data_IF_247576912466
#
_entry.id   IF_247576912466
#
_cell.length_a   1.000
_cell.length_b   1.000
_cell.length_c   1.000
_cell.angle_alpha   90.00
_cell.angle_beta   90.00
_cell.angle_gamma   90.00
#
_symmetry.space_group_name_H-M   'P 1'
#
loop_
_entity.id
_entity.type
_entity.pdbx_description
1 polymer ?
#
# COMPACT_ATOMS: atom_id res chain seq x y z
N UNK A 1 -14.35 -42.84 43.51
CA UNK A 1 -14.79 -41.64 43.48
C UNK A 1 -14.83 -41.44 41.95
N UNK A 2 -15.77 -41.10 41.29
CA UNK A 2 -15.57 -40.57 39.77
C UNK A 2 -15.45 -39.86 39.34
N UNK A 3 -13.97 -39.03 38.46
CA UNK A 3 -13.62 -38.21 38.13
C UNK A 3 -14.58 -37.26 37.15
N UNK A 4 -15.12 -36.13 37.25
CA UNK A 4 -15.88 -34.86 36.59
C UNK A 4 -15.22 -34.77 35.01
N UNK A 5 -16.24 -35.35 33.94
CA UNK A 5 -15.81 -34.78 32.88
C UNK A 5 -15.71 -33.40 32.28
N UNK A 6 -14.84 -32.53 32.17
CA UNK A 6 -14.79 -30.95 31.54
C UNK A 6 -15.93 -30.67 30.46
N UNK A 7 -16.87 -30.13 30.27
CA UNK A 7 -17.79 -30.00 29.10
C UNK A 7 -17.03 -29.41 27.96
N UNK A 8 -16.30 -29.46 27.36
CA UNK A 8 -15.76 -28.19 26.24
C UNK A 8 -16.75 -27.55 25.91
N UNK A 9 -16.31 -25.94 26.24
CA UNK A 9 -17.91 -25.20 25.07
C UNK A 9 -17.70 -25.28 23.68
N UNK A 10 -18.66 -24.94 22.89
CA UNK A 10 -18.31 -24.99 21.26
C UNK A 10 -18.30 -23.11 21.43
N UNK A 11 -17.33 -23.38 20.41
CA UNK A 11 -16.58 -21.65 20.26
C UNK A 11 -18.00 -21.74 18.96
N UNK A 12 -18.82 -20.82 18.91
CA UNK A 12 -20.16 -20.52 18.07
C UNK A 12 -18.76 -19.76 16.71
N UNK A 13 -18.59 -19.88 15.71
CA UNK A 13 -18.18 -19.18 14.61
C UNK A 13 -18.66 -17.85 14.30
N UNK A 14 -18.14 -17.22 14.36
CA UNK A 14 -18.27 -15.63 13.88
C UNK A 14 -18.51 -15.78 12.25
N UNK A 15 -19.78 -14.36 12.00
CA UNK A 15 -20.22 -14.66 10.73
C UNK A 15 -19.03 -13.90 9.55
N UNK A 16 -19.40 -14.56 8.69
CA UNK A 16 -18.19 -14.04 7.56
C UNK A 16 -18.15 -12.36 7.33
N UNK A 17 -16.97 -11.94 7.05
CA UNK A 17 -16.31 -10.99 6.90
C UNK A 17 -17.22 -10.35 5.48
N UNK A 18 -18.38 -9.12 5.60
CA UNK A 18 -18.73 -9.28 3.54
C UNK A 18 -17.81 -8.34 3.02
N UNK A 19 -17.55 -9.02 2.11
CA UNK A 19 -16.22 -8.49 0.92
C UNK A 19 -16.41 -6.90 0.94
N UNK A 20 -15.16 -6.38 0.96
CA UNK A 20 -14.42 -4.95 0.55
C UNK A 20 -15.02 -5.02 -0.44
N UNK A 21 -15.94 -3.62 -0.80
CA UNK A 21 -16.48 -3.15 -2.04
C UNK A 21 -15.20 -2.74 -3.60
N UNK A 22 -15.63 -3.94 -4.47
CA UNK A 22 -14.81 -4.07 -5.57
C UNK A 22 -15.33 -2.57 -6.42
N UNK A 23 -14.18 -2.11 -6.26
CA UNK A 23 -14.36 -0.50 -7.06
C UNK A 23 -14.87 -0.97 -8.89
N UNK A 24 -15.72 -1.03 -9.17
CA UNK A 24 -16.16 -1.35 -10.53
C UNK A 24 -15.14 -0.62 -11.51
N UNK A 25 -13.79 -0.54 -12.20
CA UNK A 25 -13.76 0.18 -13.26
C UNK A 25 -14.17 0.68 -13.99
N UNK A 26 -14.61 1.52 -14.34
CA UNK A 26 -14.90 2.90 -15.56
C UNK A 26 -14.16 2.59 -16.68
N UNK A 27 -14.67 1.71 -17.93
CA UNK A 27 -13.67 1.66 -19.18
C UNK A 27 -12.22 2.69 -18.93
N UNK A 28 -11.06 1.97 -19.19
CA UNK A 28 -10.38 2.94 -19.85
C UNK A 28 -10.48 4.12 -20.89
N UNK A 29 -10.34 5.27 -19.99
CA UNK A 29 -10.58 6.40 -21.46
C UNK A 29 -9.66 6.16 -22.52
N UNK A 30 -10.11 7.03 -23.70
CA UNK A 30 -9.91 7.10 -25.44
C UNK A 30 -8.46 7.72 -24.86
N UNK A 31 -7.77 7.04 -25.53
CA UNK A 31 -6.41 7.50 -25.87
C UNK A 31 -6.26 8.93 -25.97
N UNK A 32 -5.48 9.92 -25.45
CA UNK A 32 -5.13 11.52 -25.63
C UNK A 32 -6.20 12.36 -25.42
N UNK A 33 -7.31 11.81 -24.73
CA UNK A 33 -8.15 12.58 -23.68
C UNK A 33 -7.50 13.39 -22.67
N UNK A 34 -6.46 13.19 -21.85
CA UNK A 34 -5.94 13.33 -21.27
C UNK A 34 -4.98 14.25 -21.67
N UNK A 35 -4.41 14.26 -22.77
CA UNK A 35 -3.45 15.22 -23.36
C UNK A 35 -3.91 16.20 -24.13
N UNK A 36 -5.10 16.14 -24.57
CA UNK A 36 -5.92 17.06 -25.01
C UNK A 36 -6.39 18.06 -23.80
N UNK A 37 -7.00 17.52 -22.67
CA UNK A 37 -7.35 18.29 -21.22
C UNK A 37 -5.62 19.04 -21.00
N UNK A 38 -4.92 18.62 -21.04
CA UNK A 38 -3.85 19.23 -20.35
C UNK A 38 -3.46 20.23 -21.08
N UNK A 39 -3.83 20.48 -22.57
CA UNK A 39 -3.26 21.21 -23.79
C UNK A 39 -4.35 22.42 -23.19
N UNK A 40 -5.63 22.12 -22.67
CA UNK A 40 -6.52 23.64 -22.28
C UNK A 40 -5.77 24.21 -20.69
N UNK A 41 -5.59 22.91 -19.60
CA UNK A 41 -4.71 23.22 -18.52
C UNK A 41 -3.76 24.21 -18.48
N UNK A 42 -2.91 24.26 -19.88
CA UNK A 42 -1.53 24.62 -19.91
C UNK A 42 -1.92 26.04 -20.32
N UNK A 43 -3.07 26.85 -21.18
CA UNK A 43 -3.55 27.78 -21.36
C UNK A 43 -4.43 28.57 -20.35
N UNK A 44 -5.11 27.84 -19.23
CA UNK A 44 -5.72 28.60 -18.12
C UNK A 44 -4.29 28.58 -17.23
N UNK A 45 -3.27 28.05 -17.33
CA UNK A 45 -1.95 28.24 -16.38
C UNK A 45 -1.30 29.62 -16.96
N UNK A 46 -1.90 30.31 -18.25
CA UNK A 46 -0.92 31.40 -18.69
C UNK A 46 0.04 30.83 -19.83
N UNK A 47 0.57 29.66 -20.31
CA UNK A 47 1.37 29.77 -20.63
C UNK A 47 0.83 28.84 -22.47
N UNK A 48 2.04 28.94 -23.10
CA UNK A 48 1.98 28.83 -24.49
C UNK A 48 2.23 27.32 -24.91
N UNK A 49 1.21 26.64 -24.90
CA UNK A 49 1.55 24.78 -24.97
C UNK A 49 2.10 24.68 -26.38
N UNK A 50 2.42 25.63 -27.31
CA UNK A 50 2.36 25.44 -28.77
C UNK A 50 3.90 25.60 -29.00
N UNK A 51 4.96 26.29 -27.94
CA UNK A 51 6.09 26.71 -27.96
C UNK A 51 7.04 25.45 -27.48
N UNK A 52 8.02 25.58 -28.21
CA UNK A 52 8.81 23.99 -27.98
C UNK A 52 9.01 23.30 -26.71
N UNK A 53 9.43 24.22 -25.76
CA UNK A 53 9.18 23.50 -24.20
C UNK A 53 8.13 22.88 -23.68
N UNK A 54 6.64 23.26 -24.28
CA UNK A 54 5.33 22.65 -24.15
C UNK A 54 5.10 21.66 -25.06
N UNK A 55 5.43 22.20 -26.12
CA UNK A 55 4.87 21.13 -27.22
C UNK A 55 4.17 19.45 -27.14
N UNK A 56 5.20 19.15 -26.78
CA UNK A 56 5.34 17.50 -26.10
C UNK A 56 4.55 17.09 -24.69
N UNK A 57 4.50 18.47 -23.93
CA UNK A 57 4.54 18.44 -22.54
C UNK A 57 2.68 17.38 -22.42
N UNK A 58 1.91 18.16 -23.25
CA UNK A 58 0.25 17.10 -22.96
C UNK A 58 0.57 15.35 -22.99
N UNK A 59 0.60 15.15 -24.01
CA UNK A 59 1.12 13.52 -24.09
C UNK A 59 2.41 13.11 -22.78
N UNK A 60 3.34 13.63 -22.70
CA UNK A 60 4.35 13.12 -21.42
C UNK A 60 3.45 12.84 -20.01
N UNK A 61 2.55 14.11 -20.04
CA UNK A 61 1.56 14.09 -19.03
C UNK A 61 1.02 13.20 -18.73
N UNK A 62 0.46 12.59 -19.90
CA UNK A 62 -0.44 11.31 -19.85
C UNK A 62 0.01 10.26 -19.43
N UNK A 63 1.40 9.90 -20.64
CA UNK A 63 1.91 8.63 -20.14
C UNK A 63 1.94 8.31 -18.72
N UNK A 64 2.83 9.76 -17.75
CA UNK A 64 2.76 9.73 -16.49
C UNK A 64 1.54 9.60 -15.47
N UNK A 65 0.46 10.16 -16.00
CA UNK A 65 -0.28 9.93 -14.92
C UNK A 65 -0.66 8.57 -15.52
N UNK A 66 -0.65 8.15 -16.32
CA UNK A 66 -1.54 6.28 -16.74
C UNK A 66 -0.42 5.68 -15.96
N UNK A 67 0.84 5.96 -15.83
CA UNK A 67 1.86 5.19 -15.41
C UNK A 67 1.58 5.09 -13.56
N UNK A 68 1.50 6.40 -13.14
CA UNK A 68 1.03 6.04 -11.87
C UNK A 68 0.23 6.31 -11.65
N UNK A 69 -1.11 5.91 -12.26
CA UNK A 69 -2.18 5.05 -11.93
C UNK A 69 -2.07 3.86 -12.22
N UNK A 70 -1.30 3.51 -12.55
CA UNK A 70 -1.26 1.78 -12.83
C UNK A 70 -2.11 1.07 -12.18
N UNK A 71 -1.81 1.13 -11.18
CA UNK A 71 -1.99 0.23 -9.98
C UNK A 71 -3.91 -0.02 -10.13
N UNK A 72 -4.53 0.98 -10.57
CA UNK A 72 -6.01 0.76 -10.32
C UNK A 72 -6.44 -0.66 -11.64
N UNK A 73 -5.66 -1.12 -12.31
CA UNK A 73 -5.93 -1.98 -13.05
C UNK A 73 -4.71 -3.40 -12.55
N UNK A 74 -3.92 -3.09 -11.69
CA UNK A 74 -3.68 -4.40 -11.54
C UNK A 74 -4.06 -5.52 -10.70
N UNK A 75 -4.36 -6.40 -11.22
CA UNK A 75 -4.42 -7.83 -10.44
C UNK A 75 -4.04 -8.13 -9.40
N UNK A 76 -4.05 -8.79 -7.98
CA UNK A 76 -2.78 -8.93 -6.93
C UNK A 76 -2.60 -10.59 -7.40
N UNK A 77 -3.64 -10.93 -7.70
CA UNK A 77 -3.47 -12.61 -7.73
C UNK A 77 -2.23 -12.91 -8.59
N UNK A 78 -2.05 -12.35 -9.96
CA UNK A 78 -1.57 -12.06 -11.15
C UNK A 78 -0.10 -11.60 -10.53
N UNK A 79 0.08 -10.49 -9.77
CA UNK A 79 1.25 -10.07 -9.05
C UNK A 79 2.04 -11.45 -8.13
N UNK A 80 0.97 -11.91 -7.60
CA UNK A 80 1.86 -12.83 -6.45
C UNK A 80 2.09 -14.21 -7.48
N UNK A 81 1.16 -14.58 -8.51
CA UNK A 81 1.69 -15.85 -9.47
C UNK A 81 1.66 -17.20 -9.05
N UNK A 82 1.48 -17.19 -8.02
CA UNK A 82 1.52 -18.81 -7.27
C UNK A 82 2.79 -18.55 -5.99
N UNK A 83 2.99 -17.49 -6.48
CA UNK A 83 4.74 -17.41 -5.36
C UNK A 83 3.73 -17.39 -3.63
N UNK A 84 3.17 -18.23 -3.43
CA UNK A 84 2.62 -19.00 -2.40
C UNK A 84 3.25 -19.94 -1.64
N UNK A 85 4.09 -20.32 -0.55
CA UNK A 85 5.25 -21.50 0.07
C UNK A 85 4.20 -21.87 1.22
N UNK A 86 4.01 -23.22 1.43
CA UNK A 86 3.52 -23.97 2.72
C UNK A 86 5.32 -23.85 3.38
N UNK A 87 4.89 -23.54 4.98
CA UNK A 87 5.97 -23.57 5.98
C UNK A 87 5.55 -24.08 6.96
N UNK A 88 6.62 -24.50 7.62
CA UNK A 88 6.39 -24.90 8.99
C UNK A 88 6.57 -24.21 10.56
N UNK A 89 6.70 -23.04 10.24
CA UNK A 89 7.43 -22.04 11.54
C UNK A 89 6.66 -20.86 11.34
N UNK A 90 6.33 -20.32 12.56
CA UNK A 90 5.98 -19.02 13.06
C UNK A 90 6.50 -17.82 13.16
N UNK A 91 7.54 -17.98 12.73
CA UNK A 91 8.73 -16.62 13.03
C UNK A 91 8.33 -15.35 12.40
N UNK A 92 8.31 -14.33 12.91
CA UNK A 92 7.63 -13.21 11.97
C UNK A 92 8.73 -13.20 10.63
N UNK A 93 8.10 -12.52 9.87
CA UNK A 93 8.89 -12.50 8.28
C UNK A 93 9.00 -10.72 8.38
N UNK A 94 9.96 -10.10 8.02
CA UNK A 94 9.75 -8.61 7.76
C UNK A 94 10.27 -8.15 6.31
N UNK A 95 9.90 -7.84 5.64
CA UNK A 95 10.29 -7.00 4.31
C UNK A 95 10.12 -4.99 4.57
N UNK A 96 11.21 -4.56 4.70
CA UNK A 96 11.94 -2.98 5.55
C UNK A 96 11.85 -2.62 3.70
N UNK A 97 12.23 -1.06 4.28
CA UNK A 97 12.96 -0.19 3.22
C UNK A 97 11.83 -0.36 1.75
N UNK A 98 10.64 -0.72 1.87
CA UNK A 98 10.18 -0.50 0.43
C UNK A 98 9.47 0.52 -0.15
N UNK A 99 10.70 1.10 -1.02
CA UNK A 99 10.54 3.02 -1.53
C UNK A 99 9.26 2.68 -2.22
N UNK A 100 8.68 3.77 -2.31
CA UNK A 100 7.17 3.74 -3.01
C UNK A 100 6.74 5.39 -3.35
N UNK A 101 6.50 5.21 -3.80
CA UNK A 101 5.82 6.59 -4.64
C UNK A 101 4.44 6.87 -5.41
N UNK A 102 3.42 7.72 -4.92
CA UNK A 102 1.78 7.86 -4.94
C UNK A 102 1.53 9.11 -5.12
N UNK A 103 0.16 9.34 -5.69
CA UNK A 103 -0.42 10.49 -5.96
C UNK A 103 -1.69 11.05 -4.56
N UNK A 104 -1.17 11.84 -4.06
CA UNK A 104 -1.91 12.35 -3.22
C UNK A 104 -3.98 13.12 -3.52
N UNK A 105 -4.59 12.16 -2.93
CA UNK A 105 -6.20 12.31 -4.03
C UNK A 105 -6.24 14.06 -4.43
N UNK A 106 -6.07 14.42 -2.78
CA UNK A 106 -6.74 15.88 -2.20
C UNK A 106 -6.54 17.07 -3.40
N UNK A 107 -4.61 17.07 -4.46
CA UNK A 107 -3.98 17.37 -5.32
C UNK A 107 -3.20 17.06 -6.39
N UNK A 108 -3.62 15.73 -6.20
CA UNK A 108 -2.72 14.90 -7.35
C UNK A 108 -1.11 15.28 -7.48
N UNK A 109 -0.64 15.86 -6.06
CA UNK A 109 0.35 16.02 -6.21
C UNK A 109 1.49 14.52 -5.58
N UNK A 110 2.74 14.65 -5.72
CA UNK A 110 3.06 13.43 -5.24
C UNK A 110 3.53 13.18 -3.62
N UNK A 111 2.98 12.32 -3.21
CA UNK A 111 4.02 11.78 -1.95
C UNK A 111 4.77 10.45 -1.67
N UNK A 112 5.51 10.37 -1.30
CA UNK A 112 6.66 9.11 -1.15
C UNK A 112 7.31 8.77 -0.11
N UNK A 113 7.89 7.55 0.58
CA UNK A 113 8.56 7.23 1.29
C UNK A 113 9.08 5.82 1.42
N UNK A 114 8.44 5.20 2.30
CA UNK A 114 9.35 3.45 3.11
C UNK A 114 8.18 2.98 3.74
N UNK A 115 8.15 1.65 3.08
CA UNK A 115 7.15 1.09 3.52
C UNK A 115 7.67 -0.07 4.31
N UNK A 116 7.38 -0.39 5.58
CA UNK A 116 7.78 -1.87 5.82
C UNK A 116 7.04 -3.24 6.42
N UNK A 117 6.59 -4.20 5.32
CA UNK A 117 5.55 -5.14 5.87
C UNK A 117 5.96 -6.48 6.61
N UNK A 118 5.54 -6.06 7.80
CA UNK A 118 5.80 -7.69 8.42
C UNK A 118 4.37 -8.51 8.58
N UNK A 119 4.60 -9.93 8.90
CA UNK A 119 3.44 -10.87 9.20
C UNK A 119 4.07 -12.08 9.94
N UNK A 120 3.25 -12.44 10.59
CA UNK A 120 3.48 -13.90 11.49
C UNK A 120 2.85 -14.91 10.84
N UNK A 121 3.44 -16.28 9.64
CA UNK A 121 3.06 -17.18 9.58
C UNK A 121 2.10 -18.33 10.27
N UNK A 122 1.01 -18.52 9.43
CA UNK A 122 0.25 -19.59 9.76
C UNK A 122 0.64 -21.07 9.03
N UNK A 123 0.84 -21.06 7.74
CA UNK A 123 0.77 -21.99 7.35
C UNK A 123 1.36 -21.59 6.05
N UNK A 124 1.08 -20.26 5.20
CA UNK A 124 2.12 -19.92 4.26
C UNK A 124 2.65 -18.65 4.41
N UNK A 125 3.76 -18.69 3.44
CA UNK A 125 4.76 -17.57 3.16
C UNK A 125 4.46 -16.36 2.00
N UNK A 126 4.73 -15.30 1.61
CA UNK A 126 4.58 -14.92 0.17
C UNK A 126 5.98 -14.64 -0.24
N UNK A 127 6.58 -14.94 -1.36
CA UNK A 127 7.96 -14.73 -2.00
C UNK A 127 7.99 -13.19 -1.92
N UNK A 128 9.41 -12.91 -1.26
CA UNK A 128 10.00 -11.75 -0.72
C UNK A 128 9.82 -10.85 -2.06
N UNK A 129 9.70 -10.42 -3.14
CA UNK A 129 9.81 -9.97 -4.16
C UNK A 129 8.36 -9.40 -4.43
N UNK A 130 7.28 -10.48 -4.04
CA UNK A 130 6.14 -10.56 -4.51
C UNK A 130 5.73 -8.94 -3.73
N UNK A 131 6.00 -8.95 -2.21
CA UNK A 131 5.23 -7.77 -1.23
C UNK A 131 5.85 -6.36 -1.64
N UNK A 132 7.16 -6.10 -2.32
CA UNK A 132 7.44 -4.34 -2.83
C UNK A 132 6.03 -4.47 -3.98
N UNK A 133 5.90 -5.35 -4.92
CA UNK A 133 4.80 -5.61 -6.00
C UNK A 133 3.45 -5.45 -5.44
N UNK A 134 3.23 -5.70 -4.70
CA UNK A 134 1.93 -5.40 -3.88
C UNK A 134 1.68 -4.04 -3.40
N UNK A 135 2.69 -3.49 -2.56
CA UNK A 135 2.66 -2.30 -2.30
C UNK A 135 2.72 -1.12 -3.60
N UNK A 136 3.24 -1.12 -4.49
CA UNK A 136 3.64 -0.66 -5.93
C UNK A 136 1.91 -0.70 -6.64
N UNK A 137 1.56 -1.78 -6.50
CA UNK A 137 -0.02 -2.21 -7.23
C UNK A 137 -0.79 -0.92 -6.35
N UNK A 138 -0.43 -0.67 -5.03
CA UNK A 138 -1.70 0.00 -4.04
C UNK A 138 -1.14 1.43 -4.35
N UNK A 139 0.08 1.81 -4.33
CA UNK A 139 0.57 3.30 -4.49
C UNK A 139 0.16 3.47 -5.78
N UNK A 140 0.80 3.35 -6.71
CA UNK A 140 0.40 3.78 -8.26
C UNK A 140 -1.56 4.15 -8.33
N UNK A 141 -1.93 4.91 -7.27
CA UNK A 141 -3.57 5.11 -7.49
C UNK A 141 -3.08 6.58 -6.77
N UNK A 142 -4.50 7.32 -6.56
CA UNK A 142 -4.96 8.21 -6.20
C UNK A 142 -5.15 7.84 -4.82
N UNK A 143 -4.48 8.52 -3.77
CA UNK A 143 -4.05 7.46 -2.83
C UNK A 143 -4.50 8.90 -1.64
N UNK A 144 -4.38 8.33 -0.36
CA UNK A 144 -3.90 9.50 0.96
C UNK A 144 -3.40 7.67 1.82
N UNK A 145 -2.04 8.37 2.34
CA UNK A 145 -1.22 7.51 3.21
C UNK A 145 -2.03 6.33 4.17
N UNK A 146 -2.94 6.76 4.92
CA UNK A 146 -3.57 5.41 5.53
C UNK A 146 -4.22 4.66 4.99
N UNK A 147 -5.27 5.05 4.19
CA UNK A 147 -5.84 4.20 3.10
C UNK A 147 -4.44 3.16 2.24
N UNK A 148 -3.45 3.41 1.63
CA UNK A 148 -2.40 2.83 1.19
C UNK A 148 -1.98 2.16 2.21
N UNK A 149 -1.98 2.48 3.60
CA UNK A 149 -0.91 1.45 4.69
C UNK A 149 -2.25 0.24 5.11
N UNK A 150 -3.39 0.52 4.97
CA UNK A 150 -4.58 -0.28 5.01
C UNK A 150 -4.83 -1.17 3.77
N UNK A 151 -5.18 -1.14 2.71
CA UNK A 151 -5.06 -1.76 2.06
C UNK A 151 -4.14 -2.68 1.85
N UNK A 152 -2.27 -2.37 1.51
CA UNK A 152 -1.35 -3.33 1.64
C UNK A 152 -1.90 -4.67 3.17
N UNK A 153 -1.89 -4.13 4.35
CA UNK A 153 -2.62 -4.88 5.27
C UNK A 153 -3.13 -5.89 4.94
N UNK A 154 -4.62 -5.62 4.87
CA UNK A 154 -5.57 -6.07 4.29
C UNK A 154 -5.66 -7.44 2.97
N UNK A 155 -4.24 -6.98 2.39
CA UNK A 155 -3.98 -7.92 1.01
C UNK A 155 -3.18 -8.71 1.71
N UNK A 156 -2.18 -8.37 2.43
CA UNK A 156 -1.44 -9.38 3.11
C UNK A 156 -2.76 -10.59 3.48
N UNK A 157 -2.83 -9.97 4.40
CA UNK A 157 -3.74 -11.05 5.28
C UNK A 157 -5.03 -11.99 4.64
N UNK A 158 -5.36 -11.07 3.04
CA UNK A 158 -6.65 -12.04 1.99
C UNK A 158 -5.73 -12.95 1.78
N UNK A 159 -4.48 -12.73 1.13
CA UNK A 159 -3.72 -14.01 0.49
C UNK A 159 -3.30 -15.18 1.62
N UNK A 160 -2.65 -15.20 2.84
CA UNK A 160 -2.33 -16.22 3.09
C UNK A 160 -2.95 -16.56 4.28
N UNK A 161 -3.70 -15.48 4.82
CA UNK A 161 -4.63 -15.80 6.12
C UNK A 161 -3.37 -15.90 7.57
N UNK A 162 -2.37 -14.72 7.45
CA UNK A 162 -1.61 -14.90 8.64
C UNK A 162 -2.29 -15.05 10.07
N UNK A 163 -1.17 -14.99 11.03
CA UNK A 163 -1.58 -14.85 12.48
C UNK A 163 -1.84 -13.51 12.66
N UNK A 164 -1.34 -13.02 12.17
CA UNK A 164 -0.94 -10.89 12.19
C UNK A 164 -0.43 -10.48 11.01
N UNK A 165 -0.28 -9.55 11.15
CA UNK A 165 -0.27 -8.43 9.71
C UNK A 165 0.37 -7.15 10.11
N UNK A 166 1.66 -6.53 9.88
CA UNK A 166 1.54 -5.19 10.47
C UNK A 166 2.25 -4.49 9.29
N UNK A 167 1.70 -3.31 8.75
CA UNK A 167 2.51 -2.04 7.95
C UNK A 167 3.01 -0.90 8.65
N UNK A 168 4.01 -0.58 8.44
CA UNK A 168 4.19 1.10 8.79
C UNK A 168 4.78 1.75 7.41
N UNK A 169 4.13 2.60 7.40
CA UNK A 169 4.63 3.91 6.45
C UNK A 169 4.68 4.92 6.85
N UNK A 170 6.18 5.66 6.25
CA UNK A 170 6.57 6.65 6.39
C UNK A 170 7.07 8.08 5.08
N UNK A 171 6.15 8.48 5.25
CA UNK A 171 6.28 9.23 3.62
C UNK A 171 6.70 10.71 4.09
N UNK A 172 6.90 11.67 2.70
CA UNK A 172 7.12 12.58 2.56
C UNK A 172 5.77 13.30 1.52
N UNK A 173 5.26 14.61 1.54
CA UNK A 173 3.78 14.93 1.16
C UNK A 173 4.71 16.60 0.61
N UNK A 174 4.63 16.37 -1.00
CA UNK A 174 4.70 17.48 -1.71
C UNK A 174 3.46 18.64 -1.09
N UNK A 175 2.19 18.00 -0.95
CA UNK A 175 1.40 18.70 -0.82
C UNK A 175 1.60 19.91 0.28
N UNK A 176 2.15 19.30 1.42
CA UNK A 176 2.58 19.71 2.50
C UNK A 176 3.77 20.76 2.41
N UNK A 177 5.06 20.00 1.40
CA UNK A 177 6.54 20.66 1.66
C UNK A 177 6.01 22.04 0.74
N UNK A 178 5.78 22.13 -0.76
CA UNK A 178 5.68 22.63 -1.63
C UNK A 178 5.25 24.32 -1.63
N UNK A 179 3.88 24.02 -0.68
CA UNK A 179 2.77 25.07 -0.88
C UNK A 179 2.19 24.39 0.74
N UNK A 180 0.81 25.31 0.89
CA UNK A 180 -0.25 25.21 2.25
C UNK A 180 0.77 25.55 3.31
N UNK A 181 1.42 24.76 4.14
CA UNK A 181 1.69 24.62 4.91
C UNK A 181 3.51 25.04 4.85
N UNK A 182 3.76 24.28 3.93
CA UNK A 182 5.21 24.81 3.46
C UNK A 182 6.18 24.39 4.81
N UNK A 183 6.18 22.82 4.91
CA UNK A 183 6.82 22.31 6.06
C UNK A 183 7.72 21.21 5.20
N UNK A 184 8.89 21.55 4.82
CA UNK A 184 9.51 20.69 3.84
C UNK A 184 10.33 19.22 4.86
N UNK A 185 10.24 19.64 6.31
CA UNK A 185 10.82 18.50 7.04
C UNK A 185 9.97 18.29 7.84
N UNK A 186 8.29 17.82 7.73
CA UNK A 186 7.39 16.92 7.92
C UNK A 186 7.30 15.80 7.49
N UNK A 187 7.27 14.94 8.34
CA UNK A 187 6.76 13.44 7.62
C UNK A 187 5.99 12.74 8.34
N UNK A 188 5.08 12.13 7.37
CA UNK A 188 3.14 11.24 8.46
C UNK A 188 4.25 9.86 8.41
N UNK A 189 3.59 9.64 9.49
CA UNK A 189 3.71 7.81 9.75
C UNK A 189 2.19 7.53 10.32
N UNK A 190 2.18 6.10 9.49
CA UNK A 190 1.08 5.64 9.58
C UNK A 190 1.31 4.08 9.98
N UNK A 191 0.78 3.61 10.57
CA UNK A 191 0.70 1.81 10.58
C UNK A 191 -1.01 1.14 10.73
N UNK A 192 -0.65 0.62 9.77
CA UNK A 192 -1.54 -0.75 10.08
C UNK A 192 -1.57 -1.99 11.15
N UNK A 193 -1.94 -2.52 12.00
CA UNK A 193 -1.90 -3.85 12.68
C UNK A 193 -2.83 -4.42 12.92
N UNK A 194 -3.20 -5.84 12.60
CA UNK A 194 -3.76 -7.10 12.06
C UNK A 194 -4.07 -8.14 13.26
N UNK A 195 -4.33 -8.86 13.47
CA UNK A 195 -4.09 -9.84 14.34
C UNK A 195 -3.04 -9.92 15.55
N UNK A 196 -2.72 -10.77 15.34
CA UNK A 196 -1.95 -10.68 16.78
C UNK A 196 -1.27 -9.66 17.03
N UNK A 197 -0.57 -8.81 15.82
CA UNK A 197 0.38 -7.37 15.98
C UNK A 197 -0.96 -6.40 16.63
N UNK A 198 -2.14 -6.73 16.90
CA UNK A 198 -3.18 -6.20 17.31
C UNK A 198 -3.21 -6.27 18.86
N UNK A 199 -3.57 -7.34 19.05
CA UNK A 199 -4.17 -8.16 20.13
C UNK A 199 -2.89 -8.54 20.84
N UNK A 200 -1.49 -8.77 21.16
CA UNK A 200 -0.56 -8.68 21.72
C UNK A 200 0.38 -7.53 21.93
N UNK A 201 0.20 -6.89 22.74
CA UNK A 201 1.41 -5.86 23.29
C UNK A 201 3.06 -6.16 22.78
N UNK A 202 3.48 -7.06 23.59
CA UNK A 202 4.65 -7.80 23.51
C UNK A 202 4.82 -7.99 21.98
N UNK A 203 4.17 -8.99 20.92
CA UNK A 203 4.56 -9.12 19.29
C UNK A 203 4.85 -7.57 19.05
N UNK A 204 3.92 -6.59 19.50
CA UNK A 204 4.19 -5.86 18.51
C UNK A 204 5.26 -4.60 18.70
N UNK A 205 5.43 -4.55 20.44
CA UNK A 205 6.87 -4.06 20.77
C UNK A 205 8.22 -4.59 20.23
N UNK A 206 8.39 -5.90 20.00
CA UNK A 206 9.04 -6.83 19.10
C UNK A 206 9.61 -6.58 18.19
N UNK A 207 8.66 -6.23 17.20
CA UNK A 207 8.51 -5.65 15.64
C UNK A 207 8.88 -4.42 15.73
N UNK A 208 8.57 -3.17 16.43
CA UNK A 208 8.35 -1.98 16.42
C UNK A 208 10.34 -2.00 16.94
N UNK A 209 10.65 -2.43 18.10
CA UNK A 209 11.91 -3.03 18.12
C UNK A 209 13.32 -3.52 16.90
N UNK A 210 12.44 -4.60 16.00
CA UNK A 210 13.33 -4.64 14.99
C UNK A 210 13.39 -3.70 14.05
N UNK A 211 11.71 -3.14 13.66
CA UNK A 211 12.38 -1.77 12.73
C UNK A 211 12.98 -0.44 13.45
N UNK A 212 13.22 -0.21 14.49
CA UNK A 212 13.68 1.07 14.59
C UNK A 212 15.15 0.59 14.91
N UNK A 213 16.17 -0.69 15.05
CA UNK A 213 17.02 -0.90 14.54
C UNK A 213 17.51 -0.83 13.52
N UNK A 214 18.24 0.29 12.92
CA UNK A 214 18.97 0.85 11.99
C UNK A 214 20.25 -0.19 11.40
N UNK A 215 19.68 -1.03 9.86
CA UNK A 215 20.49 -2.13 9.53
C UNK A 215 21.61 -0.72 8.45
N UNK A 216 22.86 -0.93 9.46
CA UNK A 216 24.63 -0.52 8.22
C UNK A 216 23.97 -1.16 6.90
N UNK A 217 23.87 -0.25 5.90
CA UNK A 217 23.54 -0.69 4.50
C UNK A 217 24.66 -1.96 4.62
N UNK A 218 24.55 -3.01 4.32
CA UNK A 218 25.74 -4.39 3.91
C UNK A 218 26.13 -3.96 2.90
#
# INVERSE_FOLDING_TARGET
MPRARAKVAEVKSSPAKKNAPVIEMKSAAPRGVIAARMKEVIRELGEDPERDGLLNTPDRVEKALKYLTSGYSADISEIVNGALFDVNYDEVVIVRDIEFFSMCEHHMLPFFGKMHVAYLPDKKVIGLSKIPRIVDAFARRLQIQERLTQQVAESIEGLISPRGVAVVCEAQHFCMMMRGVEKQHSGAITSAMLGAFRTHKETRNELLSLLAQRTKSI
#
